data_IF_197310394638
#
_entry.id   IF_197310394638
#
_cell.length_a   1.000
_cell.length_b   1.000
_cell.length_c   1.000
_cell.angle_alpha   90.00
_cell.angle_beta   90.00
_cell.angle_gamma   90.00
#
_symmetry.space_group_name_H-M   'P 1'
#
loop_
_entity.id
_entity.type
_entity.pdbx_description
1 polymer ?
#
# COMPACT_ATOMS: atom_id res chain seq x y z
N UNK A 1 13.93 29.78 -14.85
CA UNK A 1 13.59 27.91 -15.70
C UNK A 1 12.19 28.06 -15.56
N UNK A 2 11.69 27.18 -16.71
CA UNK A 2 9.90 26.90 -16.73
C UNK A 2 10.07 25.25 -15.56
N UNK A 3 8.94 25.55 -14.56
CA UNK A 3 9.11 24.80 -13.84
C UNK A 3 9.11 23.07 -14.30
N UNK A 4 8.08 22.81 -15.53
CA UNK A 4 8.62 21.64 -16.18
C UNK A 4 9.68 21.18 -16.68
N UNK A 5 10.68 22.36 -17.27
CA UNK A 5 11.78 22.27 -17.85
C UNK A 5 12.79 21.67 -16.43
N UNK A 6 12.62 22.81 -15.54
CA UNK A 6 13.48 22.49 -14.51
C UNK A 6 13.31 20.84 -13.75
N UNK A 7 12.09 20.56 -13.51
CA UNK A 7 11.64 19.36 -13.07
C UNK A 7 12.04 18.40 -14.17
N UNK A 8 12.56 18.12 -15.34
CA UNK A 8 12.82 17.23 -16.14
C UNK A 8 14.05 17.23 -16.01
N UNK A 9 15.19 18.71 -16.17
CA UNK A 9 16.54 18.43 -15.70
C UNK A 9 16.44 17.57 -14.82
N UNK A 10 16.13 17.68 -13.54
CA UNK A 10 16.51 17.14 -12.41
C UNK A 10 16.33 15.65 -12.42
N UNK A 11 14.78 15.39 -13.06
CA UNK A 11 14.85 13.83 -13.43
C UNK A 11 15.93 13.00 -14.17
N UNK A 12 16.11 13.84 -15.02
CA UNK A 12 17.41 13.25 -15.76
C UNK A 12 18.75 13.52 -15.13
N UNK A 13 18.96 14.50 -14.55
CA UNK A 13 20.66 14.69 -13.20
C UNK A 13 20.34 13.23 -12.38
N UNK A 14 19.10 12.99 -11.69
CA UNK A 14 19.25 12.06 -10.70
C UNK A 14 19.13 10.39 -11.07
N UNK A 15 18.29 10.54 -12.32
CA UNK A 15 18.66 9.27 -13.02
C UNK A 15 20.26 8.73 -13.56
N UNK A 16 20.56 9.33 -14.07
CA UNK A 16 22.56 9.51 -15.00
C UNK A 16 22.87 8.95 -13.54
N UNK A 17 22.87 9.96 -12.40
CA UNK A 17 23.62 9.77 -11.09
C UNK A 17 23.17 8.73 -10.11
N UNK A 18 22.02 8.39 -10.30
CA UNK A 18 21.32 6.79 -9.52
C UNK A 18 22.13 5.55 -10.21
N UNK A 19 22.12 5.62 -11.75
CA UNK A 19 22.55 4.77 -12.50
C UNK A 19 24.57 4.74 -12.32
N UNK A 20 25.65 5.69 -11.94
CA UNK A 20 26.70 5.79 -11.59
C UNK A 20 26.74 5.09 -10.17
N UNK A 21 26.24 5.34 -9.53
CA UNK A 21 25.65 5.21 -8.00
C UNK A 21 26.24 3.62 -8.12
N UNK A 22 24.72 2.88 -8.88
CA UNK A 22 24.89 1.72 -8.95
C UNK A 22 25.93 0.87 -9.51
N UNK A 23 26.31 1.89 -10.38
CA UNK A 23 27.33 0.72 -11.19
C UNK A 23 28.46 0.55 -10.05
N UNK A 24 28.56 1.19 -8.86
CA UNK A 24 29.43 1.31 -8.14
C UNK A 24 29.14 0.19 -6.62
N UNK A 25 28.04 0.30 -6.55
CA UNK A 25 27.47 -0.56 -5.48
C UNK A 25 27.13 -1.99 -6.10
N UNK A 26 26.99 -2.13 -7.66
CA UNK A 26 26.65 -3.57 -8.05
C UNK A 26 27.99 -4.61 -7.28
N UNK A 27 27.69 -5.68 -7.28
CA UNK A 27 28.91 -6.88 -7.01
C UNK A 27 29.60 -6.40 -5.27
N UNK A 28 28.65 -5.14 -4.83
CA UNK A 28 29.12 -5.19 -3.26
C UNK A 28 28.68 -6.43 -2.56
N UNK A 29 29.49 -6.79 -1.49
CA UNK A 29 29.09 -8.05 -0.51
C UNK A 29 27.54 -7.90 0.24
N UNK A 30 26.99 -8.74 0.32
CA UNK A 30 25.59 -8.90 1.02
C UNK A 30 25.48 -8.57 2.02
N UNK A 31 26.48 -9.35 2.97
CA UNK A 31 26.71 -8.29 4.44
C UNK A 31 26.77 -6.99 4.41
N UNK A 32 27.59 -6.36 3.63
CA UNK A 32 27.80 -4.58 3.85
C UNK A 32 26.13 -3.97 3.09
N UNK A 33 25.62 -4.68 2.09
CA UNK A 33 24.05 -4.45 2.16
C UNK A 33 23.54 -4.29 2.87
N UNK A 34 23.72 -5.48 3.70
CA UNK A 34 22.34 -5.99 4.93
C UNK A 34 22.92 -4.78 5.78
N UNK A 35 24.20 -4.22 6.16
CA UNK A 35 24.89 -3.34 7.11
C UNK A 35 24.34 -2.09 6.87
N UNK A 36 24.46 -1.58 5.30
CA UNK A 36 23.58 -0.31 4.73
C UNK A 36 22.19 -0.25 5.22
N UNK A 37 21.43 -1.51 5.00
CA UNK A 37 19.79 -1.19 5.17
C UNK A 37 19.76 -1.32 6.83
N UNK A 38 20.34 -1.93 7.55
CA UNK A 38 20.13 -1.71 8.89
C UNK A 38 20.67 -0.46 9.57
N UNK A 39 21.62 0.16 9.08
CA UNK A 39 22.20 1.28 9.86
C UNK A 39 20.98 2.66 8.89
N UNK A 40 20.24 2.57 7.73
CA UNK A 40 19.02 3.25 7.06
C UNK A 40 17.89 3.39 8.27
N UNK A 41 17.31 1.61 8.55
CA UNK A 41 16.51 1.33 9.22
C UNK A 41 16.67 2.14 11.00
N UNK A 42 17.54 2.37 11.56
CA UNK A 42 18.35 2.68 12.86
C UNK A 42 18.18 4.03 12.98
N UNK A 43 18.55 4.97 11.78
CA UNK A 43 18.75 5.92 11.80
C UNK A 43 16.90 6.94 11.40
N UNK A 44 16.24 5.85 10.93
CA UNK A 44 14.76 6.55 10.62
C UNK A 44 13.89 6.45 12.06
N UNK A 45 14.72 5.59 12.88
CA UNK A 45 13.66 4.78 14.15
C UNK A 45 13.81 6.06 15.16
N UNK A 46 14.07 6.73 15.75
CA UNK A 46 13.88 8.68 16.53
C UNK A 46 13.61 9.12 16.21
N UNK A 47 13.69 9.21 14.25
CA UNK A 47 13.01 10.35 13.29
C UNK A 47 11.48 10.24 13.35
N UNK A 48 11.41 8.98 13.57
CA UNK A 48 9.46 8.44 13.52
C UNK A 48 8.51 9.70 13.79
N UNK A 49 8.77 9.98 14.90
CA UNK A 49 7.76 10.73 15.21
C UNK A 49 7.69 12.48 14.66
N UNK A 50 8.69 13.01 14.16
CA UNK A 50 8.96 14.30 13.51
C UNK A 50 8.60 14.09 12.00
N UNK A 51 9.31 13.31 11.67
CA UNK A 51 8.36 12.94 10.21
C UNK A 51 7.06 12.65 9.71
N UNK A 52 6.36 11.74 11.02
CA UNK A 52 5.01 11.91 11.11
C UNK A 52 4.37 13.36 11.00
N UNK A 53 4.44 14.04 12.00
CA UNK A 53 4.34 15.39 11.99
C UNK A 53 4.15 16.23 10.71
N UNK A 54 5.39 16.16 10.25
CA UNK A 54 6.06 16.66 9.03
C UNK A 54 4.57 16.48 7.76
N UNK A 55 4.94 15.27 7.60
CA UNK A 55 3.97 14.61 6.62
C UNK A 55 2.59 14.90 6.95
N UNK A 56 2.07 15.18 8.49
CA UNK A 56 0.36 15.08 8.30
C UNK A 56 0.17 16.72 8.30
N UNK A 57 1.11 17.92 8.60
CA UNK A 57 1.44 18.88 8.38
C UNK A 57 1.40 19.54 6.91
N UNK A 58 2.54 18.86 6.00
CA UNK A 58 2.93 19.21 4.98
C UNK A 58 1.89 18.84 3.67
N UNK A 59 0.89 17.94 4.28
CA UNK A 59 -0.07 17.38 3.21
C UNK A 59 -1.18 16.94 3.40
N UNK A 60 -1.50 17.51 4.60
CA UNK A 60 -2.74 17.98 5.72
C UNK A 60 -3.76 16.58 5.02
N UNK A 61 -3.28 15.43 5.12
CA UNK A 61 -4.25 14.09 4.58
C UNK A 61 -3.70 13.12 6.41
N UNK A 62 -4.47 12.97 6.68
CA UNK A 62 -4.33 11.55 7.81
C UNK A 62 -3.65 12.59 9.38
N UNK A 63 -3.15 12.05 10.46
CA UNK A 63 -2.88 12.57 11.84
C UNK A 63 -1.23 11.90 11.94
N UNK A 64 -0.44 12.83 12.76
CA UNK A 64 1.22 12.71 13.01
C UNK A 64 1.11 11.97 13.98
N UNK A 65 0.17 11.12 14.51
CA UNK A 65 0.48 9.73 15.70
C UNK A 65 0.23 8.68 14.76
N UNK A 66 -0.39 8.17 13.68
CA UNK A 66 -0.56 7.51 12.83
C UNK A 66 0.17 7.28 11.47
N UNK A 67 0.99 8.52 11.12
CA UNK A 67 2.09 8.28 10.35
C UNK A 67 3.30 8.03 11.35
N UNK A 68 3.63 8.49 12.40
CA UNK A 68 4.43 7.89 12.99
C UNK A 68 4.49 6.37 13.53
N UNK A 69 3.58 5.85 13.57
CA UNK A 69 3.03 4.21 13.56
C UNK A 69 3.61 3.38 12.26
N UNK A 70 3.11 4.05 11.29
CA UNK A 70 3.16 4.08 9.63
C UNK A 70 4.97 3.88 9.40
N UNK A 71 5.56 4.70 9.95
CA UNK A 71 6.96 4.78 9.77
C UNK A 71 7.85 3.69 10.53
N UNK A 72 7.28 3.70 11.98
CA UNK A 72 7.77 2.83 13.19
C UNK A 72 7.39 1.17 12.21
N UNK A 73 6.55 0.82 11.40
CA UNK A 73 5.96 -0.60 10.90
C UNK A 73 7.19 -0.75 10.05
N UNK A 74 7.45 0.31 8.73
CA UNK A 74 8.39 0.01 7.81
C UNK A 74 9.55 -0.15 8.65
N UNK A 75 10.62 0.65 9.20
CA UNK A 75 11.75 0.67 9.93
C UNK A 75 12.12 -0.59 11.13
N UNK A 76 11.02 -0.81 11.62
CA UNK A 76 11.11 -2.26 12.71
C UNK A 76 10.76 -3.56 11.84
N UNK A 77 9.36 -3.43 11.44
CA UNK A 77 8.56 -5.13 10.80
C UNK A 77 9.04 -5.25 9.69
N UNK A 78 9.09 -4.15 8.37
CA UNK A 78 9.81 -4.23 7.24
C UNK A 78 11.26 -4.79 7.39
N UNK A 79 12.07 -3.83 8.38
CA UNK A 79 13.53 -4.23 8.45
C UNK A 79 13.97 -5.21 8.81
N UNK A 80 13.40 -5.44 9.56
CA UNK A 80 13.95 -7.20 10.49
C UNK A 80 13.06 -8.29 9.57
N UNK A 81 12.22 -8.44 8.73
CA UNK A 81 11.90 -8.89 7.94
C UNK A 81 12.55 -9.30 6.93
N UNK A 82 13.43 -7.95 6.42
CA UNK A 82 14.20 -7.84 4.92
C UNK A 82 15.52 -8.37 5.47
N UNK A 83 16.07 -8.81 6.53
CA UNK A 83 17.28 -9.32 7.64
C UNK A 83 17.30 -10.89 6.98
N UNK A 84 16.47 -11.78 6.98
CA UNK A 84 16.24 -12.99 6.64
C UNK A 84 16.06 -12.91 5.59
N UNK A 85 16.10 -11.98 4.25
CA UNK A 85 15.65 -12.63 3.36
C UNK A 85 16.72 -12.37 2.52
N UNK A 86 16.64 -13.45 1.71
CA UNK A 86 18.03 -13.32 0.28
C UNK A 86 17.93 -13.03 -0.63
N UNK A 87 18.32 -11.68 -0.99
CA UNK A 87 18.05 -11.27 -2.74
C UNK A 87 19.15 -11.26 -3.56
N UNK A 88 20.43 -11.62 -3.53
CA UNK A 88 21.39 -11.44 -3.94
C UNK A 88 22.06 -12.93 -3.31
N UNK A 89 23.20 -13.31 -4.81
CA UNK A 89 24.37 -14.75 -5.15
C UNK A 89 23.46 -15.58 -4.81
N UNK A 90 23.82 -16.28 -4.42
CA UNK A 90 22.99 -17.65 -4.23
C UNK A 90 22.03 -17.60 -4.11
N UNK A 91 20.66 -17.95 -4.72
CA UNK A 91 19.34 -17.85 -3.75
C UNK A 91 18.89 -19.56 -3.25
N UNK A 92 19.17 -20.29 -4.25
CA UNK A 92 19.39 -21.81 -3.93
C UNK A 92 19.90 -22.57 -4.85
N UNK A 93 20.22 -23.80 -4.72
CA UNK A 93 20.62 -24.85 -5.31
C UNK A 93 20.06 -26.34 -5.05
N UNK A 94 20.00 -26.48 -6.17
CA UNK A 94 19.26 -28.16 -6.00
C UNK A 94 20.10 -28.97 -6.76
N UNK A 95 20.91 -30.11 -5.94
CA UNK A 95 21.69 -30.85 -6.91
C UNK A 95 20.62 -31.96 -7.55
N UNK A 96 19.05 -31.99 -7.06
CA UNK A 96 18.50 -33.40 -8.47
C UNK A 96 18.33 -32.96 -9.84
N UNK A 97 17.59 -31.44 -9.36
CA UNK A 97 17.45 -30.80 -11.05
C UNK A 97 18.79 -30.11 -11.54
N UNK A 98 19.81 -30.13 -11.00
CA UNK A 98 21.08 -29.68 -10.97
C UNK A 98 21.05 -27.95 -11.48
N UNK A 99 19.91 -27.18 -11.15
CA UNK A 99 19.75 -25.94 -10.78
C UNK A 99 20.31 -25.48 -9.90
N UNK A 100 20.48 -23.93 -10.03
CA UNK A 100 20.88 -23.25 -9.25
C UNK A 100 20.49 -21.26 -9.69
N UNK A 101 19.91 -21.20 -8.50
CA UNK A 101 19.16 -19.22 -8.86
C UNK A 101 20.20 -18.84 -7.89
N UNK A 102 20.71 -17.61 -8.78
CA UNK A 102 21.08 -16.60 -8.31
C UNK A 102 20.40 -15.06 -8.65
N UNK A 103 20.70 -14.10 -7.51
CA UNK A 103 19.87 -12.85 -7.25
C UNK A 103 20.94 -12.07 -7.98
N UNK A 104 20.64 -11.18 -8.86
CA UNK A 104 20.93 -10.45 -9.32
C UNK A 104 20.40 -8.65 -9.32
N UNK A 105 20.52 -7.93 -8.77
CA UNK A 105 19.62 -6.27 -8.65
C UNK A 105 19.14 -5.89 -10.22
N UNK A 106 18.16 -5.20 -10.49
CA UNK A 106 17.72 -4.76 -11.78
C UNK A 106 18.52 -3.06 -11.80
N UNK A 107 18.93 -2.74 -11.59
CA UNK A 107 19.50 -1.59 -11.67
C UNK A 107 18.87 -0.15 -10.49
N UNK A 108 18.53 0.27 -11.48
CA UNK A 108 17.72 1.81 -11.05
C UNK A 108 16.36 1.80 -11.36
N UNK A 109 15.77 2.02 -9.63
CA UNK A 109 14.34 2.01 -9.59
C UNK A 109 13.68 3.56 -9.30
N UNK A 110 12.75 4.09 -10.42
CA UNK A 110 11.89 5.12 -10.22
C UNK A 110 10.55 4.66 -9.19
N UNK A 111 10.71 5.51 -7.83
CA UNK A 111 9.47 5.27 -6.80
C UNK A 111 8.67 6.66 -6.82
N UNK A 112 7.63 6.21 -7.22
CA UNK A 112 6.29 7.23 -7.53
C UNK A 112 5.93 7.30 -5.82
N UNK A 113 5.36 8.07 -5.25
CA UNK A 113 5.15 8.07 -3.48
C UNK A 113 3.78 9.00 -3.77
N UNK A 114 2.81 8.43 -2.99
CA UNK A 114 1.36 8.73 -2.83
C UNK A 114 1.76 9.87 -1.89
N UNK A 115 0.40 10.98 -2.15
CA UNK A 115 0.34 12.18 -0.98
C UNK A 115 -0.01 11.78 0.35
N UNK A 116 -0.73 10.18 0.72
CA UNK A 116 -1.72 9.87 1.81
C UNK A 116 -0.31 9.33 2.80
N UNK A 117 0.63 8.40 1.87
CA UNK A 117 1.79 8.00 3.34
C UNK A 117 3.01 8.89 2.67
N UNK A 118 3.18 9.62 2.51
CA UNK A 118 4.81 10.42 2.07
C UNK A 118 6.21 8.86 2.67
N UNK A 119 6.49 9.94 3.35
CA UNK A 119 7.34 8.87 4.52
C UNK A 119 7.59 7.88 4.57
N UNK A 120 6.31 6.85 4.82
CA UNK A 120 6.51 5.60 5.24
C UNK A 120 6.73 4.85 3.94
N UNK A 121 5.76 5.38 3.09
CA UNK A 121 6.27 4.62 1.45
C UNK A 121 8.05 4.59 1.14
N UNK A 122 8.74 6.05 1.57
CA UNK A 122 9.94 6.04 0.73
C UNK A 122 10.35 5.47 1.99
N UNK A 123 10.65 5.34 3.72
CA UNK A 123 11.05 4.00 4.46
C UNK A 123 10.99 2.77 3.51
N UNK A 124 9.79 2.20 3.52
CA UNK A 124 9.56 1.47 2.55
C UNK A 124 10.23 0.66 1.27
N UNK A 125 10.19 1.59 0.19
CA UNK A 125 10.94 1.48 -0.73
C UNK A 125 12.48 1.91 -0.73
N UNK A 126 12.85 2.44 -0.33
CA UNK A 126 14.09 3.06 -0.24
C UNK A 126 14.54 1.61 0.80
N UNK A 127 14.38 0.86 1.47
CA UNK A 127 14.85 -0.14 2.33
C UNK A 127 14.74 -1.62 1.38
N UNK A 128 13.55 -1.69 0.85
CA UNK A 128 13.44 -2.65 -0.63
C UNK A 128 14.31 -2.89 -1.78
N UNK A 129 14.81 -1.31 -2.48
CA UNK A 129 15.52 -1.31 -2.84
C UNK A 129 16.99 -2.07 -2.99
N UNK A 130 17.24 -0.61 -1.85
CA UNK A 130 18.62 -1.07 -1.59
C UNK A 130 19.49 -2.61 -0.81
N UNK A 131 17.91 -3.25 -0.15
CA UNK A 131 18.45 -4.93 0.13
C UNK A 131 18.16 -5.70 -1.23
N UNK A 132 17.90 -4.94 -2.57
CA UNK A 132 18.00 -5.74 -4.11
C UNK A 132 19.20 -5.19 -4.19
N UNK A 133 20.13 -4.50 -3.86
CA UNK A 133 21.65 -4.17 -4.51
C UNK A 133 20.81 -2.92 -5.88
N UNK A 134 19.61 -2.76 -5.96
CA UNK A 134 19.58 -1.61 -6.90
C UNK A 134 19.75 0.04 -6.16
N UNK A 135 19.45 1.19 -7.06
CA UNK A 135 19.72 2.65 -6.68
C UNK A 135 18.50 3.19 -6.78
N UNK A 136 17.92 4.05 -6.29
CA UNK A 136 16.57 4.91 -5.98
C UNK A 136 16.42 5.86 -5.95
N UNK A 137 15.53 6.55 -7.14
CA UNK A 137 15.42 7.77 -7.42
C UNK A 137 13.17 8.10 -6.88
N UNK A 138 13.17 8.89 -5.50
CA UNK A 138 12.17 9.31 -5.16
C UNK A 138 11.12 10.42 -6.36
N UNK A 139 9.91 9.76 -6.44
CA UNK A 139 9.32 11.29 -7.20
C UNK A 139 8.28 11.47 -6.32
N UNK A 140 7.97 11.92 -5.25
CA UNK A 140 7.11 12.74 -4.37
C UNK A 140 5.88 13.13 -4.95
N UNK A 141 4.87 13.11 -4.07
CA UNK A 141 3.90 14.25 -4.81
C UNK A 141 4.26 15.46 -4.52
N UNK A 142 3.40 16.30 -5.21
CA UNK A 142 3.75 18.34 -5.29
C UNK A 142 3.48 18.41 -3.52
N UNK A 143 2.45 17.44 -2.61
CA UNK A 143 2.15 18.41 -1.49
C UNK A 143 2.90 17.54 -0.52
N UNK A 144 3.78 16.58 -0.71
CA UNK A 144 4.58 15.86 0.05
C UNK A 144 6.00 15.93 -0.02
N UNK A 145 6.66 16.99 -0.59
CA UNK A 145 7.89 17.21 -1.46
C UNK A 145 9.07 17.69 0.04
N UNK A 146 8.80 18.10 1.00
CA UNK A 146 9.65 18.19 1.93
C UNK A 146 9.80 17.20 2.87
N UNK A 147 8.65 16.33 3.39
CA UNK A 147 8.96 15.30 4.33
C UNK A 147 9.73 14.37 3.41
N UNK A 148 9.79 14.14 1.99
CA UNK A 148 9.89 13.18 0.86
C UNK A 148 11.50 12.97 1.06
N UNK A 149 12.13 14.52 0.46
CA UNK A 149 13.38 15.00 1.03
C UNK A 149 14.01 14.93 1.84
N UNK A 150 13.35 15.09 3.12
CA UNK A 150 14.02 14.75 4.83
C UNK A 150 14.18 13.55 5.04
N UNK A 151 13.00 12.84 4.45
CA UNK A 151 12.84 11.13 4.90
C UNK A 151 14.41 10.87 3.64
N UNK A 152 14.41 10.91 2.33
CA UNK A 152 15.27 10.42 1.86
C UNK A 152 17.20 10.57 2.53
N UNK A 153 16.73 12.16 2.60
CA UNK A 153 18.42 12.51 2.93
C UNK A 153 18.85 11.73 4.28
N UNK A 154 17.71 11.46 5.18
CA UNK A 154 18.37 10.76 6.64
C UNK A 154 18.84 9.09 5.92
N UNK A 155 18.07 8.76 5.37
CA UNK A 155 18.65 7.41 4.88
C UNK A 155 19.73 7.47 3.73
N UNK A 156 19.61 8.44 3.11
CA UNK A 156 21.14 8.84 2.02
C UNK A 156 22.65 8.77 2.69
N UNK A 157 21.98 10.17 4.07
CA UNK A 157 23.22 10.33 4.71
C UNK A 157 23.92 8.22 6.07
N UNK A 158 22.74 8.08 6.00
CA UNK A 158 22.95 6.69 6.91
C UNK A 158 23.74 5.60 6.18
N UNK A 159 23.21 5.21 5.12
CA UNK A 159 23.96 4.27 3.83
C UNK A 159 25.25 5.11 3.03
N UNK A 160 25.60 5.89 3.28
CA UNK A 160 27.24 6.60 2.79
C UNK A 160 27.53 6.80 3.90
N UNK A 161 27.29 6.58 4.96
CA UNK A 161 28.43 6.81 6.52
C UNK A 161 28.93 5.19 6.12
N UNK A 162 27.81 4.48 5.98
CA UNK A 162 28.35 2.46 6.08
C UNK A 162 29.16 2.32 4.77
N UNK A 163 29.37 3.32 3.60
CA UNK A 163 30.17 3.12 2.62
C UNK A 163 29.33 2.78 1.30
N UNK A 164 27.92 3.18 1.17
CA UNK A 164 27.08 3.47 -0.20
C UNK A 164 27.39 4.34 -0.60
N UNK A 165 27.74 4.13 -2.19
CA UNK A 165 28.15 5.48 -3.47
C UNK A 165 27.02 6.80 -2.72
N UNK A 166 27.76 7.69 -2.97
CA UNK A 166 26.71 8.73 -2.92
C UNK A 166 26.05 9.04 -4.23
N UNK A 167 24.57 9.15 -4.19
CA UNK A 167 23.51 9.08 -4.87
C UNK A 167 23.04 7.75 -5.30
N UNK A 168 23.23 6.79 -4.60
CA UNK A 168 22.49 5.51 -4.52
C UNK A 168 20.65 5.60 -3.89
N UNK A 169 20.76 6.79 -3.55
CA UNK A 169 19.48 7.31 -2.93
C UNK A 169 18.91 8.65 -3.17
N UNK A 170 17.88 8.73 -3.74
CA UNK A 170 17.84 10.24 -4.19
C UNK A 170 16.35 11.00 -4.33
N UNK A 171 15.93 11.79 -3.90
CA UNK A 171 14.43 12.12 -4.19
C UNK A 171 14.12 13.98 -5.11
N UNK A 172 13.62 13.93 -6.30
CA UNK A 172 13.06 14.90 -6.92
C UNK A 172 12.74 16.30 -5.43
N UNK A 173 13.48 17.21 -6.09
CA UNK A 173 12.84 18.52 -5.28
C UNK A 173 12.37 18.95 -5.58
N UNK A 174 12.03 19.13 -7.30
CA UNK A 174 10.84 19.65 -8.09
C UNK A 174 10.40 18.99 -8.66
N UNK A 175 9.17 18.68 -8.37
CA UNK A 175 8.43 17.55 -9.39
C UNK A 175 6.80 18.12 -9.72
N UNK A 176 6.90 17.58 -11.24
CA UNK A 176 5.49 17.91 -12.07
C UNK A 176 5.60 16.43 -12.64
N UNK A 177 4.15 16.49 -13.78
CA UNK A 177 3.66 15.39 -14.15
C UNK A 177 4.90 15.11 -15.35
N UNK A 178 5.49 15.91 -16.17
CA UNK A 178 6.76 15.83 -17.05
C UNK A 178 7.73 15.35 -16.39
N UNK A 179 8.07 16.06 -15.00
CA UNK A 179 9.48 15.41 -14.77
C UNK A 179 9.38 13.96 -14.29
N UNK A 180 8.23 13.77 -13.69
CA UNK A 180 8.01 12.22 -13.38
C UNK A 180 7.50 11.17 -14.07
N UNK A 181 6.91 11.94 -15.57
CA UNK A 181 7.01 10.99 -16.77
C UNK A 181 8.45 10.79 -17.21
N UNK A 182 9.14 11.83 -17.36
CA UNK A 182 10.81 11.85 -17.85
C UNK A 182 11.64 11.06 -17.09
N UNK A 183 11.25 10.87 -15.69
CA UNK A 183 11.96 9.88 -14.68
C UNK A 183 11.27 8.40 -15.11
N UNK A 184 10.34 8.02 -15.22
CA UNK A 184 10.09 6.55 -15.60
C UNK A 184 10.05 6.64 -16.90
N UNK A 185 10.68 7.05 -17.66
CA UNK A 185 10.74 6.61 -19.22
C UNK A 185 12.29 6.70 -19.79
N UNK A 186 13.19 6.96 -18.51
CA UNK A 186 14.73 7.62 -18.75
C UNK A 186 15.36 6.49 -19.43
N UNK A 187 16.34 6.56 -20.00
CA UNK A 187 17.04 5.05 -20.31
C UNK A 187 18.05 4.46 -18.91
N UNK A 188 17.88 5.18 -18.28
CA UNK A 188 18.26 4.48 -17.17
C UNK A 188 18.02 3.66 -16.16
N UNK A 189 16.50 4.27 -15.82
CA UNK A 189 15.37 3.59 -14.88
C UNK A 189 15.35 2.53 -15.89
N UNK A 190 15.29 1.34 -14.71
CA UNK A 190 14.95 -0.18 -14.97
C UNK A 190 13.88 -0.88 -14.63
N UNK A 191 13.02 -0.09 -13.47
CA UNK A 191 11.77 -0.68 -13.11
C UNK A 191 11.22 0.32 -12.37
N UNK A 192 9.60 0.47 -12.69
CA UNK A 192 9.09 1.91 -11.68
C UNK A 192 8.42 0.82 -10.57
N UNK A 193 8.30 1.00 -9.65
CA UNK A 193 7.65 1.18 -8.20
C UNK A 193 6.42 2.32 -8.47
N UNK A 194 5.43 1.87 -8.65
CA UNK A 194 4.15 3.57 -8.60
C UNK A 194 3.01 3.15 -6.89
N UNK A 195 2.73 3.77 -6.41
CA UNK A 195 1.82 3.94 -5.28
C UNK A 195 0.71 4.96 -5.78
N UNK A 196 -0.11 4.88 -6.00
CA UNK A 196 -1.20 5.96 -6.50
C UNK A 196 -2.58 5.17 -6.94
N UNK A 197 -3.39 6.76 -7.45
CA UNK A 197 -4.64 6.14 -7.93
C UNK A 197 -4.53 5.83 -9.34
N UNK A 198 -5.51 5.43 -10.03
CA UNK A 198 -5.71 4.71 -11.54
C UNK A 198 -4.95 5.77 -12.09
N UNK A 199 -5.49 6.89 -11.99
CA UNK A 199 -4.47 7.63 -13.23
C UNK A 199 -2.78 7.16 -12.92
N UNK A 200 -2.30 7.89 -12.24
CA UNK A 200 -0.81 7.11 -12.26
C UNK A 200 -0.22 5.48 -12.18
N UNK A 201 -1.08 4.32 -11.94
CA UNK A 201 -0.84 3.37 -12.03
C UNK A 201 -0.64 3.05 -13.59
N UNK A 202 -1.83 3.79 -14.78
CA UNK A 202 -1.83 3.75 -15.69
C UNK A 202 -0.39 4.33 -16.64
N UNK A 203 -0.48 5.18 -16.27
CA UNK A 203 0.96 5.97 -16.98
C UNK A 203 2.24 5.52 -16.70
N UNK A 204 2.37 4.62 -15.10
CA UNK A 204 3.31 3.92 -14.74
C UNK A 204 3.61 2.67 -16.04
N UNK A 205 2.70 1.89 -15.99
CA UNK A 205 2.68 0.93 -16.90
C UNK A 205 2.67 1.49 -18.42
N UNK A 206 2.05 2.71 -19.25
CA UNK A 206 2.18 2.89 -20.25
C UNK A 206 3.51 3.89 -20.32
N UNK A 207 4.41 3.62 -18.98
CA UNK A 207 6.10 4.35 -19.59
C UNK A 207 6.77 3.43 -20.35
N UNK A 208 6.76 2.29 -20.87
CA UNK A 208 7.47 1.20 -21.74
C UNK A 208 8.72 0.63 -20.08
N UNK A 209 8.47 0.72 -19.16
CA UNK A 209 9.74 0.45 -18.71
C UNK A 209 8.92 -1.33 -17.83
N UNK A 210 9.35 -2.51 -17.15
CA UNK A 210 9.07 -3.52 -16.05
C UNK A 210 8.14 -2.01 -14.67
N UNK A 211 7.36 -2.58 -14.60
CA UNK A 211 6.31 -1.96 -13.75
C UNK A 211 5.92 -2.35 -12.64
N UNK A 212 6.12 -2.17 -10.98
CA UNK A 212 5.50 -2.89 -10.11
C UNK A 212 4.18 -1.75 -9.56
N UNK A 213 3.79 -1.71 -9.91
CA UNK A 213 2.05 -0.70 -9.68
C UNK A 213 0.96 -1.07 -8.78
N UNK A 214 0.68 -0.26 -7.98
CA UNK A 214 -0.42 -1.03 -7.16
C UNK A 214 -1.56 -0.12 -6.92
N UNK A 215 -2.33 -0.21 -6.93
CA UNK A 215 -3.82 0.63 -7.25
C UNK A 215 -4.83 1.40 -5.76
N UNK A 216 -6.03 1.98 -6.00
CA UNK A 216 -6.65 2.21 -5.28
C UNK A 216 -7.69 0.69 -5.41
N UNK A 217 -7.99 0.63 -3.71
CA UNK A 217 -9.33 -0.43 -2.92
C UNK A 217 -10.59 -0.11 -2.71
N UNK A 218 -11.51 -1.31 -3.08
CA UNK A 218 -12.57 -1.03 -2.24
C UNK A 218 -13.16 -2.10 -1.42
N UNK A 219 -12.39 -2.22 -0.29
CA UNK A 219 -12.40 -3.52 1.11
C UNK A 219 -13.83 -3.48 1.56
N UNK A 220 -14.40 -4.71 1.20
CA UNK A 220 -15.55 -4.81 1.94
C UNK A 220 -15.25 -5.63 3.38
N UNK A 221 -16.04 -5.92 4.57
CA UNK A 221 -15.53 -6.91 5.60
C UNK A 221 -16.69 -7.30 5.54
N UNK A 222 -16.90 -8.47 6.02
CA UNK A 222 -18.36 -9.63 6.49
C UNK A 222 -17.82 -9.70 7.90
N UNK A 223 -19.08 -9.92 8.52
CA UNK A 223 -19.56 -10.20 9.49
C UNK A 223 -20.51 -11.72 9.95
N UNK A 224 -19.96 -12.72 10.00
CA UNK A 224 -20.55 -14.01 9.89
C UNK A 224 -21.34 -14.27 11.18
N UNK A 225 -22.45 -14.89 11.25
CA UNK A 225 -23.01 -14.68 12.58
C UNK A 225 -22.29 -16.23 13.95
N UNK A 226 -21.07 -16.86 12.96
CA UNK A 226 -20.81 -17.48 13.89
C UNK A 226 -19.60 -16.34 14.87
N UNK A 227 -19.41 -15.30 14.45
CA UNK A 227 -18.93 -15.09 15.47
C UNK A 227 -19.45 -13.74 16.67
N UNK A 228 -20.67 -14.41 16.62
CA UNK A 228 -22.23 -13.66 17.62
C UNK A 228 -21.01 -13.66 19.27
N UNK A 229 -20.36 -14.38 19.55
CA UNK A 229 -19.86 -14.08 21.12
C UNK A 229 -18.69 -13.01 21.31
N UNK A 230 -18.05 -13.05 20.10
CA UNK A 230 -16.55 -12.02 19.57
C UNK A 230 -17.23 -10.39 19.29
N UNK A 231 -18.36 -10.00 18.80
CA UNK A 231 -18.77 -9.01 18.19
C UNK A 231 -17.98 -7.62 19.14
N UNK A 232 -17.85 -7.67 20.18
CA UNK A 232 -17.13 -6.50 20.70
C UNK A 232 -15.86 -6.11 20.50
N UNK A 233 -15.24 -7.62 19.99
CA UNK A 233 -13.62 -7.07 20.48
C UNK A 233 -14.13 -6.63 18.11
N UNK A 234 -14.56 -7.45 17.22
CA UNK A 234 -14.57 -7.46 16.17
C UNK A 234 -14.95 -5.88 15.98
N UNK A 235 -15.99 -5.22 16.66
CA UNK A 235 -16.28 -3.60 16.82
C UNK A 235 -15.22 -2.98 16.84
N UNK A 236 -14.07 -3.21 18.04
CA UNK A 236 -13.10 -2.14 18.50
C UNK A 236 -11.64 -2.72 17.06
N UNK A 237 -12.11 -3.43 16.86
CA UNK A 237 -10.67 -4.25 15.75
C UNK A 237 -11.20 -3.55 14.29
N UNK A 238 -12.83 -2.90 13.75
CA UNK A 238 -13.22 -2.49 12.80
C UNK A 238 -12.92 -0.89 12.79
N UNK A 239 -13.53 -0.44 14.19
CA UNK A 239 -13.30 1.15 14.91
C UNK A 239 -11.99 1.37 14.86
N UNK A 240 -10.29 0.48 15.10
CA UNK A 240 -9.44 1.09 14.99
C UNK A 240 -8.83 1.08 13.27
N UNK A 241 -9.23 0.10 12.72
CA UNK A 241 -8.76 -0.25 11.40
C UNK A 241 -8.84 1.07 10.37
N UNK A 242 -10.42 1.30 10.97
CA UNK A 242 -11.05 1.92 9.82
C UNK A 242 -11.05 3.92 10.53
N UNK A 243 -10.53 3.99 12.16
CA UNK A 243 -10.09 5.73 11.84
C UNK A 243 -8.24 5.65 12.18
N UNK A 244 -7.85 4.54 11.77
CA UNK A 244 -6.27 4.78 11.43
C UNK A 244 -5.87 5.77 10.68
N UNK A 245 -5.09 6.62 11.01
CA UNK A 245 -4.72 7.31 9.94
C UNK A 245 -5.76 8.50 8.96
N UNK A 246 -6.75 8.17 9.66
CA UNK A 246 -8.40 9.18 9.13
C UNK A 246 -8.37 7.76 7.95
N UNK A 247 -8.60 6.82 7.59
CA UNK A 247 -8.51 5.95 6.26
C UNK A 247 -7.76 6.19 5.45
N UNK A 248 -6.37 6.67 5.09
CA UNK A 248 -5.74 7.11 3.95
C UNK A 248 -5.57 5.98 3.43
N UNK A 249 -5.31 4.69 4.16
CA UNK A 249 -4.69 3.76 3.37
C UNK A 249 -5.47 2.46 2.24
N UNK A 250 -5.19 2.32 1.01
CA UNK A 250 -6.40 1.77 0.34
C UNK A 250 -6.72 0.48 1.17
N UNK A 251 -5.74 -0.18 1.63
CA UNK A 251 -6.43 -1.49 2.42
C UNK A 251 -7.25 -1.28 3.41
N UNK A 252 -7.63 -0.16 3.64
CA UNK A 252 -8.48 0.12 4.88
C UNK A 252 -10.21 -0.19 4.30
N UNK A 253 -11.32 -0.55 5.32
CA UNK A 253 -12.32 -1.06 5.16
C UNK A 253 -12.81 0.22 4.80
N UNK A 254 -13.96 -0.56 3.75
CA UNK A 254 -14.76 0.91 3.30
C UNK A 254 -16.30 0.72 3.27
N UNK A 255 -16.82 -0.80 3.09
CA UNK A 255 -18.01 -1.43 3.91
C UNK A 255 -17.98 -2.13 5.01
N UNK A 256 -18.78 -2.07 5.43
CA UNK A 256 -19.08 -3.51 6.70
C UNK A 256 -20.49 -4.21 6.68
N UNK A 257 -20.74 -5.38 6.04
CA UNK A 257 -21.74 -6.30 5.64
C UNK A 257 -21.50 -7.10 6.98
N UNK A 258 -22.89 -7.20 7.81
CA UNK A 258 -23.04 -7.92 8.70
C UNK A 258 -24.31 -9.06 8.31
N UNK A 259 -23.67 -10.15 9.14
CA UNK A 259 -25.27 -11.16 9.23
C UNK A 259 -26.62 -10.95 9.83
N UNK A 260 -27.56 -10.56 9.09
CA UNK A 260 -28.68 -10.07 9.33
C UNK A 260 -28.60 -10.28 11.61
N UNK A 261 -28.73 -11.73 11.83
CA UNK A 261 -28.53 -12.18 12.79
C UNK A 261 -27.67 -11.96 13.87
N UNK A 262 -26.57 -11.01 13.50
CA UNK A 262 -25.62 -10.47 14.30
C UNK A 262 -25.74 -8.96 14.63
N UNK A 263 -26.05 -8.41 13.28
CA UNK A 263 -26.14 -6.73 12.70
C UNK A 263 -26.43 -5.68 13.86
N UNK A 264 -27.56 -5.90 14.59
CA UNK A 264 -28.18 -5.54 15.85
C UNK A 264 -27.17 -4.86 16.96
N UNK A 265 -26.20 -6.57 17.25
CA UNK A 265 -25.42 -6.24 18.40
C UNK A 265 -24.09 -5.36 18.04
N UNK A 266 -23.54 -6.15 16.76
CA UNK A 266 -22.86 -5.48 16.26
C UNK A 266 -22.51 -3.93 16.11
N UNK A 267 -23.93 -3.57 15.46
CA UNK A 267 -24.06 -1.88 15.59
C UNK A 267 -23.89 -1.13 16.74
N UNK A 268 -24.93 -1.97 18.13
CA UNK A 268 -24.49 -1.34 19.28
C UNK A 268 -23.35 -1.06 19.74
N UNK A 269 -22.18 -2.32 19.63
CA UNK A 269 -20.86 -2.17 19.93
C UNK A 269 -19.54 -0.97 19.04
N UNK A 270 -20.36 -1.25 18.21
CA UNK A 270 -19.56 0.16 17.00
C UNK A 270 -20.20 1.51 17.23
N UNK A 271 -21.53 1.79 18.10
CA UNK A 271 -21.76 2.93 18.24
C UNK A 271 -20.90 3.38 20.02
N UNK A 272 -20.88 2.22 20.65
CA UNK A 272 -20.76 2.84 21.92
C UNK A 272 -18.84 2.70 21.74
N UNK A 273 -18.26 2.78 20.75
CA UNK A 273 -16.73 3.00 20.15
C UNK A 273 -16.78 4.36 19.47
N UNK A 274 -17.54 4.66 19.56
CA UNK A 274 -17.12 5.94 18.57
C UNK A 274 -17.96 5.89 17.04
N UNK A 275 -19.08 4.94 16.73
CA UNK A 275 -19.31 4.97 15.55
C UNK A 275 -20.42 5.31 15.71
N UNK A 276 -20.97 6.97 14.66
CA UNK A 276 -21.77 7.08 14.63
C UNK A 276 -22.89 6.81 12.74
N UNK A 277 -24.02 6.32 13.17
CA UNK A 277 -24.43 6.43 11.93
C UNK A 277 -25.64 7.36 11.29
N UNK A 278 -25.42 7.77 10.18
CA UNK A 278 -25.74 8.65 9.74
C UNK A 278 -27.59 8.41 9.31
N UNK A 279 -28.38 9.50 9.48
CA UNK A 279 -29.62 9.61 8.85
C UNK A 279 -29.49 9.49 6.96
N UNK A 280 -30.80 8.93 6.50
CA UNK A 280 -30.26 9.29 5.44
C UNK A 280 -29.95 10.66 4.54
N UNK A 281 -30.63 11.85 4.89
CA UNK A 281 -30.26 13.30 4.50
C UNK A 281 -28.49 13.30 5.03
N UNK A 282 -28.50 12.66 5.83
CA UNK A 282 -27.10 13.30 6.24
C UNK A 282 -25.68 12.21 5.59
N UNK A 283 -26.36 11.28 5.55
CA UNK A 283 -25.29 10.18 4.20
C UNK A 283 -25.40 11.00 2.99
N UNK A 284 -26.61 11.79 2.38
CA UNK A 284 -26.49 12.65 1.39
C UNK A 284 -25.96 13.82 1.37
N UNK A 285 -25.81 14.39 2.05
CA UNK A 285 -24.95 15.66 2.52
C UNK A 285 -23.49 15.13 2.58
N UNK A 286 -22.97 14.24 3.11
CA UNK A 286 -21.73 13.48 3.27
C UNK A 286 -21.40 12.63 2.16
N UNK A 287 -22.00 12.56 1.31
CA UNK A 287 -21.34 12.03 -0.51
C UNK A 287 -21.26 13.06 -0.88
N UNK A 288 -22.18 14.12 -1.02
CA UNK A 288 -21.54 15.48 -1.71
C UNK A 288 -20.52 16.52 -1.03
N UNK A 289 -19.95 15.79 -0.09
CA UNK A 289 -18.91 16.37 0.47
C UNK A 289 -17.10 15.65 0.30
N UNK A 290 -17.83 14.43 -0.19
CA UNK A 290 -16.87 13.52 -0.50
C UNK A 290 -16.52 13.23 -2.16
N UNK A 291 -17.52 13.00 -2.66
CA UNK A 291 -17.50 13.23 -4.03
C UNK A 291 -17.56 14.46 -5.22
N UNK A 292 -17.14 14.35 -6.23
CA UNK A 292 -17.88 15.70 -6.98
C UNK A 292 -18.90 14.76 -8.18
N UNK A 293 -19.21 15.32 -9.22
CA UNK A 293 -20.51 15.69 -9.66
C UNK A 293 -20.04 14.16 -10.83
N UNK A 294 -18.52 13.56 -10.93
CA UNK A 294 -18.21 12.63 -11.47
C UNK A 294 -17.69 11.50 -10.86
N UNK A 295 -18.11 11.97 -9.71
CA UNK A 295 -17.55 10.63 -8.63
C UNK A 295 -16.42 10.46 -8.50
N UNK A 296 -15.67 11.89 -8.19
CA UNK A 296 -14.14 11.83 -7.64
C UNK A 296 -14.18 11.91 -6.70
N UNK A 297 -13.08 11.45 -5.64
CA UNK A 297 -13.05 11.67 -4.54
C UNK A 297 -12.48 13.44 -4.60
N UNK A 298 -13.17 14.14 -3.45
CA UNK A 298 -12.75 15.95 -3.18
C UNK A 298 -11.54 15.61 -2.31
N UNK A 299 -10.51 15.92 -3.27
CA UNK A 299 -8.75 16.39 -2.39
C UNK A 299 -9.39 17.04 -1.37
N UNK A 300 -9.87 17.67 -0.47
CA UNK A 300 -10.68 18.36 0.87
C UNK A 300 -11.13 16.94 1.61
N UNK A 301 -11.56 16.27 1.13
CA UNK A 301 -11.90 14.98 1.96
C UNK A 301 -11.40 13.78 2.59
N UNK A 302 -10.05 13.88 1.44
CA UNK A 302 -8.84 12.60 1.63
C UNK A 302 -8.29 12.83 3.07
N UNK A 303 -8.14 11.61 4.23
CA UNK A 303 -7.56 11.91 5.39
C UNK A 303 -8.09 12.89 6.25
N UNK A 304 -9.04 13.56 6.64
CA UNK A 304 -9.61 14.14 6.82
C UNK A 304 -10.72 13.39 8.42
N UNK A 305 -10.66 13.85 9.46
CA UNK A 305 -11.14 13.04 10.39
C UNK A 305 -12.75 13.30 10.34
N UNK A 306 -13.52 12.19 10.97
CA UNK A 306 -14.97 11.91 11.14
C UNK A 306 -15.27 13.62 11.42
N UNK A 307 -15.01 14.42 12.67
CA UNK A 307 -15.47 15.54 13.09
C UNK A 307 -15.48 16.49 11.56
N UNK A 308 -14.16 16.82 11.16
CA UNK A 308 -14.00 17.34 10.09
C UNK A 308 -15.16 17.61 8.67
N UNK A 309 -15.48 15.91 8.29
CA UNK A 309 -15.65 15.72 7.43
C UNK A 309 -17.76 15.89 7.66
N UNK A 310 -18.05 15.79 8.66
CA UNK A 310 -19.39 16.12 9.69
C UNK A 310 -19.58 17.81 9.95
N UNK A 311 -18.75 18.09 10.01
CA UNK A 311 -18.92 20.29 9.99
C UNK A 311 -19.23 20.37 9.06
N UNK A 312 -18.55 19.56 7.91
CA UNK A 312 -18.42 20.26 6.15
C UNK A 312 -19.77 19.79 5.57
N UNK A 313 -20.10 18.63 5.97
CA UNK A 313 -21.84 18.51 5.87
C UNK A 313 -22.81 18.79 6.73
N UNK A 314 -22.67 19.45 7.81
CA UNK A 314 -23.41 19.95 8.60
C UNK A 314 -24.21 18.92 8.94
N UNK A 315 -23.51 18.27 9.91
CA UNK A 315 -24.07 16.80 10.73
C UNK A 315 -23.05 17.29 11.98
N UNK A 316 -23.91 17.42 13.15
CA UNK A 316 -23.93 17.20 14.54
C UNK A 316 -23.48 15.87 14.73
N UNK A 317 -21.78 15.70 15.65
CA UNK A 317 -21.64 14.66 16.17
C UNK A 317 -21.71 14.76 17.73
N UNK A 318 -21.45 13.46 18.24
CA UNK A 318 -20.67 13.11 19.70
C UNK A 318 -19.65 13.45 19.87
N UNK A 319 -18.50 14.18 20.79
CA UNK A 319 -17.58 14.26 20.65
C UNK A 319 -16.65 13.18 20.52
N UNK A 320 -17.12 11.99 21.06
CA UNK A 320 -15.99 10.91 20.43
C UNK A 320 -16.10 9.91 19.57
N UNK A 321 -16.88 10.91 18.76
CA UNK A 321 -17.50 10.17 17.38
C UNK A 321 -15.73 10.08 16.63
N UNK A 322 -15.81 9.00 15.97
CA UNK A 322 -13.97 8.73 15.16
C UNK A 322 -14.64 7.94 13.98
N UNK A 323 -15.57 7.36 13.39
CA UNK A 323 -15.93 6.91 12.44
C UNK A 323 -17.77 7.13 11.97
N UNK A 324 -18.05 7.49 10.82
CA UNK A 324 -19.26 7.98 10.05
C UNK A 324 -19.56 6.63 9.49
N UNK A 325 -21.02 5.90 9.66
CA UNK A 325 -21.40 4.94 8.96
C UNK A 325 -22.51 5.31 8.42
N UNK A 326 -22.50 5.19 6.94
CA UNK A 326 -24.02 5.43 5.91
C UNK A 326 -24.86 3.71 5.94
N UNK A 327 -26.05 3.44 6.20
CA UNK A 327 -26.59 2.67 5.74
C UNK A 327 -26.98 2.84 4.25
N UNK A 328 -27.02 1.77 3.61
CA UNK A 328 -26.44 1.51 2.45
C UNK A 328 -27.91 -0.39 2.06
N UNK A 329 -28.71 -0.12 1.19
CA UNK A 329 -29.13 -1.03 0.33
C UNK A 329 -28.99 -1.58 -1.49
N UNK A 330 -28.54 -0.82 -1.51
CA UNK A 330 -27.36 -1.16 -2.74
C UNK A 330 -25.76 -0.46 -3.04
N UNK A 331 -25.60 -1.01 -4.14
CA UNK A 331 -24.10 -1.60 -4.34
C UNK A 331 -23.86 -0.62 -5.85
N UNK A 332 -22.80 0.24 -6.05
CA UNK A 332 -23.35 1.20 -7.56
C UNK A 332 -22.67 2.41 -7.44
N UNK A 333 -21.92 2.94 -9.01
CA UNK A 333 -21.49 4.45 -8.85
C UNK A 333 -22.85 5.71 -8.39
N UNK A 334 -24.04 5.31 -8.60
CA UNK A 334 -25.48 5.72 -8.26
C UNK A 334 -25.38 5.71 -6.64
N UNK A 335 -24.55 5.13 -5.87
CA UNK A 335 -24.48 4.91 -4.51
C UNK A 335 -23.18 5.35 -4.32
N UNK A 336 -22.60 6.68 -4.31
CA UNK A 336 -21.60 7.16 -4.09
C UNK A 336 -20.32 6.90 -3.03
N UNK A 337 -21.28 6.36 -1.66
CA UNK A 337 -20.52 5.57 -0.08
C UNK A 337 -19.92 4.60 -0.37
N UNK A 338 -20.83 3.74 -1.36
CA UNK A 338 -20.60 2.36 -2.04
C UNK A 338 -18.86 2.00 -2.14
N UNK A 339 -17.99 3.35 -2.50
CA UNK A 339 -16.93 3.41 -3.56
C UNK A 339 -16.21 3.50 -2.67
N UNK A 340 -15.05 3.44 -3.15
CA UNK A 340 -13.68 3.90 -1.76
C UNK A 340 -13.63 5.49 -1.61
N UNK A 341 -13.45 5.54 -0.44
CA UNK A 341 -13.55 6.95 0.14
C UNK A 341 -12.44 7.87 0.74
N UNK A 342 -11.24 6.98 1.14
CA UNK A 342 -10.22 7.25 1.78
C UNK A 342 -9.95 8.39 2.91
N UNK A 343 -11.43 8.11 3.95
CA UNK A 343 -11.88 8.36 4.88
C UNK A 343 -12.42 7.97 6.01
N UNK A 344 -12.54 8.32 7.34
CA UNK A 344 -13.22 7.32 8.41
C UNK A 344 -14.58 7.71 7.96
N UNK A 345 -15.08 7.09 7.15
CA UNK A 345 -16.44 7.00 6.47
C UNK A 345 -16.61 5.38 5.84
N UNK A 346 -17.55 4.48 6.77
CA UNK A 346 -18.23 3.21 5.94
C UNK A 346 -19.35 3.48 5.45
N UNK A 347 -19.70 1.96 4.63
CA UNK A 347 -20.87 1.70 4.16
C UNK A 347 -21.41 0.90 5.20
N UNK A 348 -22.65 0.43 5.16
CA UNK A 348 -23.45 -0.40 5.96
C UNK A 348 -24.24 -0.92 5.55
N UNK A 349 -24.16 -2.62 5.51
CA UNK A 349 -25.36 -3.80 4.78
C UNK A 349 -25.60 -4.72 5.58
N UNK A 350 -26.40 -5.18 5.51
CA UNK A 350 -27.26 -6.61 6.16
C UNK A 350 -27.24 -7.28 4.94
N UNK A 351 -26.62 -8.55 5.69
CA UNK A 351 -26.61 -9.66 4.98
C UNK A 351 -27.69 -10.70 5.05
N UNK A 352 -28.80 -11.09 4.13
CA UNK A 352 -30.24 -12.21 4.70
C UNK A 352 -29.38 -13.53 5.22
N UNK A 353 -28.29 -14.38 4.80
CA UNK A 353 -27.49 -15.35 4.60
C UNK A 353 -26.21 -14.81 4.16
N UNK A 354 -25.14 -16.04 4.09
CA UNK A 354 -23.61 -15.95 3.55
C UNK A 354 -23.69 -16.17 1.99
N UNK A 355 -24.61 -16.40 1.41
CA UNK A 355 -24.23 -16.63 0.17
C UNK A 355 -25.21 -14.59 -0.41
N UNK A 356 -25.92 -14.08 0.06
CA UNK A 356 -26.24 -12.74 -0.12
C UNK A 356 -24.99 -12.06 0.74
N UNK A 357 -24.29 -12.33 1.74
CA UNK A 357 -22.77 -11.61 2.15
C UNK A 357 -22.31 -11.57 1.20
N UNK A 358 -22.10 -12.93 0.33
CA UNK A 358 -20.34 -13.18 -0.62
C UNK A 358 -21.57 -11.94 -1.50
N UNK A 359 -22.26 -12.32 -2.20
CA UNK A 359 -22.61 -11.74 -3.31
C UNK A 359 -22.78 -9.84 -3.22
N UNK A 360 -23.04 -9.32 -1.70
CA UNK A 360 -22.79 -7.88 -1.83
C UNK A 360 -21.07 -7.70 -1.39
N UNK A 361 -20.12 -8.57 -0.93
CA UNK A 361 -18.59 -8.52 -0.61
C UNK A 361 -18.47 -8.25 -2.60
N UNK A 362 -18.78 -9.69 -3.18
CA UNK A 362 -18.14 -8.97 -4.66
C UNK A 362 -18.44 -8.15 -5.40
N UNK A 363 -20.01 -7.50 -5.28
CA UNK A 363 -20.34 -6.14 -6.03
C UNK A 363 -19.54 -4.98 -5.42
N UNK A 364 -18.74 -4.86 -4.12
CA UNK A 364 -18.39 -4.06 -3.52
C UNK A 364 -16.85 -3.87 -3.86
N UNK A 365 -15.77 -5.26 -4.28
CA UNK A 365 -14.90 -5.47 -5.18
C UNK A 365 -14.98 -4.82 -6.36
N UNK A 366 -16.17 -5.60 -6.90
CA UNK A 366 -15.94 -5.22 -8.71
C UNK A 366 -16.33 -3.86 -8.58
N UNK A 367 -16.86 -2.96 -7.86
CA UNK A 367 -17.25 -1.13 -8.37
C UNK A 367 -16.01 -0.38 -7.99
N UNK A 368 -14.73 -1.47 -7.48
CA UNK A 368 -13.36 -0.70 -7.75
C UNK A 368 -12.56 -0.92 -6.92
N UNK A 369 -12.18 -2.53 -6.26
CA UNK A 369 -11.32 -2.94 -5.47
C UNK A 369 -10.42 -3.93 -6.20
N UNK A 370 -10.96 -4.55 -7.47
CA UNK A 370 -10.23 -5.65 -7.90
C UNK A 370 -9.14 -6.31 -7.71
N UNK A 371 -9.25 -7.48 -7.38
CA UNK A 371 -7.49 -8.18 -7.12
C UNK A 371 -6.94 -7.50 -5.79
N UNK A 372 -7.61 -6.31 -4.77
CA UNK A 372 -6.98 -5.77 -3.77
C UNK A 372 -7.61 -6.65 -2.03
N UNK A 373 -8.03 -6.08 -2.11
CA UNK A 373 -8.45 -6.94 0.26
C UNK A 373 -9.95 -7.33 0.25
N UNK A 374 -10.29 -8.14 0.88
CA UNK A 374 -11.16 -8.36 1.30
C UNK A 374 -11.25 -9.18 2.84
N UNK A 375 -11.97 -8.66 4.06
CA UNK A 375 -12.03 -8.92 5.06
C UNK A 375 -13.31 -9.97 5.69
N UNK A 376 -13.03 -11.20 6.47
CA UNK A 376 -14.17 -12.34 7.02
C UNK A 376 -13.99 -11.92 8.04
N UNK A 377 -14.80 -11.92 9.28
CA UNK A 377 -15.20 -12.70 10.28
C UNK A 377 -15.79 -13.63 10.73
N UNK A 378 -15.22 -14.81 10.44
CA UNK A 378 -16.04 -16.19 10.27
C UNK A 378 -15.19 -17.77 11.04
N UNK A 379 -15.88 -18.30 11.30
CA UNK A 379 -15.23 -19.55 12.17
C UNK A 379 -15.64 -20.89 11.31
N UNK A 380 -16.18 -20.44 10.50
CA UNK A 380 -16.94 -21.80 9.34
C UNK A 380 -15.90 -22.08 8.11
N UNK A 381 -15.16 -22.66 8.46
CA UNK A 381 -14.11 -23.48 7.16
C UNK A 381 -14.77 -22.89 6.03
N UNK A 382 -16.03 -23.62 5.84
CA UNK A 382 -17.12 -23.85 4.29
C UNK A 382 -17.20 -22.32 3.79
N UNK A 383 -17.84 -21.69 4.39
CA UNK A 383 -17.63 -20.14 4.07
C UNK A 383 -16.32 -19.49 4.00
N UNK A 384 -15.44 -19.00 4.91
CA UNK A 384 -13.66 -18.66 4.45
C UNK A 384 -13.45 -19.39 3.06
N UNK A 385 -13.85 -20.73 2.76
CA UNK A 385 -13.42 -21.13 1.18
C UNK A 385 -14.16 -20.37 0.69
N UNK A 386 -15.65 -19.97 0.40
CA UNK A 386 -16.84 -19.59 -0.28
C UNK A 386 -16.23 -18.48 -0.55
N UNK A 387 -15.86 -17.24 0.55
CA UNK A 387 -14.90 -16.13 0.32
C UNK A 387 -13.66 -16.00 -0.26
N UNK A 388 -13.39 -16.82 -0.07
CA UNK A 388 -11.64 -17.30 -1.04
C UNK A 388 -11.80 -17.40 -2.36
N UNK A 389 -13.23 -17.71 -3.16
CA UNK A 389 -13.15 -17.29 -4.40
C UNK A 389 -13.47 -15.78 -4.70
N UNK A 390 -13.50 -14.89 -3.71
CA UNK A 390 -13.77 -13.39 -4.42
C UNK A 390 -12.55 -12.93 -5.62
N UNK A 391 -12.42 -11.86 -6.15
CA UNK A 391 -11.66 -11.45 -7.19
C UNK A 391 -10.63 -10.63 -6.67
N UNK A 392 -10.14 -11.30 -5.49
CA UNK A 392 -9.24 -10.24 -4.62
C UNK A 392 -7.69 -11.20 -4.64
N UNK A 393 -6.95 -10.06 -4.37
CA UNK A 393 -5.66 -10.42 -3.98
C UNK A 393 -4.83 -11.23 -2.65
N UNK A 394 -5.95 -10.87 -1.83
CA UNK A 394 -5.99 -11.49 0.03
C UNK A 394 -7.20 -11.05 0.69
N UNK A 395 -7.45 -12.45 1.04
CA UNK A 395 -8.98 -12.93 1.41
C UNK A 395 -8.24 -12.91 3.47
N UNK A 396 -8.16 -11.82 4.38
CA UNK A 396 -8.03 -11.68 5.59
C UNK A 396 -9.12 -12.06 6.50
N UNK A 397 -8.60 -13.12 7.28
CA UNK A 397 -9.64 -13.62 8.16
C UNK A 397 -9.27 -13.65 9.68
N UNK A 398 -10.41 -13.22 10.67
CA UNK A 398 -10.18 -12.43 11.84
C UNK A 398 -9.42 -11.40 12.03
N UNK A 399 -8.70 -10.74 11.43
CA UNK A 399 -7.83 -9.59 11.62
C UNK A 399 -8.43 -8.34 11.18
N UNK A 400 -8.46 -7.47 11.17
CA UNK A 400 -7.90 -6.23 10.44
C UNK A 400 -7.69 -5.83 9.15
N UNK A 401 -8.27 -5.15 8.41
CA UNK A 401 -6.99 -5.01 7.29
C UNK A 401 -6.23 -4.06 7.42
N UNK A 402 -6.14 -3.07 7.98
CA UNK A 402 -4.56 -2.39 8.52
C UNK A 402 -3.51 -3.10 8.35
N UNK A 403 -3.75 -4.34 9.87
CA UNK A 403 -2.61 -5.12 10.32
C UNK A 403 -2.62 -6.01 9.55
N UNK A 404 -3.80 -6.82 9.36
CA UNK A 404 -3.62 -8.09 8.31
C UNK A 404 -3.15 -7.87 7.10
N UNK A 405 -3.37 -6.98 5.94
CA UNK A 405 -3.06 -6.77 4.82
C UNK A 405 -1.75 -6.73 4.41
N UNK A 406 -1.25 -5.76 5.88
CA UNK A 406 0.49 -4.89 5.80
C UNK A 406 1.54 -5.97 6.09
N UNK A 407 0.83 -7.60 6.70
CA UNK A 407 1.74 -8.19 7.10
C UNK A 407 1.88 -7.90 8.73
N UNK A 408 1.17 -7.26 9.40
CA UNK A 408 1.49 -7.30 10.64
C UNK A 408 1.15 -8.13 11.79
N UNK A 409 -0.35 -8.60 11.39
CA UNK A 409 -0.91 -9.50 12.21
C UNK A 409 -1.21 -10.84 11.53
N UNK A 410 -0.47 -11.27 10.52
CA UNK A 410 -0.38 -12.79 9.68
C UNK A 410 0.51 -12.29 9.14
N UNK A 411 1.02 -13.65 8.78
CA UNK A 411 2.73 -14.59 8.31
C UNK A 411 2.56 -14.36 6.29
N UNK A 412 1.86 -13.35 6.16
CA UNK A 412 1.47 -12.22 4.95
C UNK A 412 3.06 -11.82 5.13
N UNK A 413 3.96 -11.16 3.81
CA UNK A 413 5.48 -10.51 3.92
C UNK A 413 4.82 -9.22 4.46
N UNK A 414 5.56 -8.33 5.41
CA UNK A 414 5.43 -7.32 5.28
C UNK A 414 5.37 -6.37 4.20
N UNK A 415 4.30 -5.57 4.33
CA UNK A 415 4.83 -4.49 2.96
C UNK A 415 3.91 -3.30 2.61
N UNK A 416 3.72 -2.35 2.43
CA UNK A 416 3.31 -1.18 2.40
C UNK A 416 2.99 -0.66 0.71
N UNK A 417 3.29 -1.45 -0.48
CA UNK A 417 2.58 -2.07 -1.48
C UNK A 417 2.10 -3.32 -1.97
N UNK A 418 0.72 -3.38 -1.93
CA UNK A 418 -0.35 -4.35 -1.75
C UNK A 418 -0.47 -4.73 -3.31
N UNK A 419 0.17 -5.83 -4.14
CA UNK A 419 -0.37 -6.08 -5.06
C UNK A 419 -2.32 -6.40 -5.37
N UNK A 420 -2.56 -6.05 -6.58
CA UNK A 420 -3.85 -6.06 -7.26
C UNK A 420 -3.83 -7.22 -8.18
N UNK A 421 -3.05 -8.05 -8.95
CA UNK A 421 -2.90 -8.80 -9.87
C UNK A 421 -3.67 -8.23 -11.23
N UNK A 422 -3.91 -9.38 -11.97
CA UNK A 422 -4.23 -8.95 -13.43
C UNK A 422 -5.22 -8.15 -13.42
N UNK A 423 -6.13 -8.77 -12.28
CA UNK A 423 -7.96 -8.26 -12.42
C UNK A 423 -8.08 -6.67 -12.40
N UNK A 424 -7.59 -5.83 -11.95
CA UNK A 424 -7.03 -4.89 -11.75
C UNK A 424 -5.78 -3.78 -12.64
N UNK A 425 -5.45 -4.67 -13.40
CA UNK A 425 -4.38 -4.23 -14.79
C UNK A 425 -2.76 -3.93 -14.28
N UNK A 426 -2.73 -4.83 -12.72
CA UNK A 426 -0.94 -5.12 -12.06
C UNK A 426 -0.87 -6.45 -12.26
N UNK A 427 0.78 -6.44 -12.43
CA UNK A 427 1.31 -7.77 -12.88
C UNK A 427 1.44 -8.18 -11.54
N UNK A 428 1.65 -7.64 -10.77
CA UNK A 428 1.70 -8.15 -8.91
C UNK A 428 0.48 -8.43 -8.37
N UNK A 429 0.16 -9.76 -7.88
CA UNK A 429 -1.10 -10.11 -6.87
C UNK A 429 -0.54 -9.99 -5.35
N UNK A 430 1.00 -10.27 -4.95
CA UNK A 430 1.75 -10.58 -3.67
C UNK A 430 1.58 -9.06 -3.44
N UNK A 431 2.02 -9.04 -1.64
CA UNK A 431 2.86 -8.06 -1.29
C UNK A 431 3.86 -7.92 -1.81
N UNK A 432 4.29 -6.95 -2.44
CA UNK A 432 5.56 -6.50 -2.99
C UNK A 432 6.70 -6.16 -2.15
N UNK A 433 7.61 -6.79 -2.60
CA UNK A 433 8.67 -6.98 -1.32
C UNK A 433 10.42 -6.96 -2.29
N UNK A 434 11.60 -6.94 -1.74
CA UNK A 434 12.46 -7.14 -2.56
C UNK A 434 12.89 -7.75 -3.09
N UNK A 435 12.50 -8.72 -2.81
CA UNK A 435 12.14 -10.04 -4.10
C UNK A 435 11.62 -9.76 -5.31
N UNK A 436 10.78 -8.81 -5.41
CA UNK A 436 10.13 -8.36 -7.04
C UNK A 436 10.96 -7.28 -7.22
N UNK A 437 12.19 -7.13 -7.15
CA UNK A 437 13.65 -6.11 -6.93
C UNK A 437 14.46 -6.53 -7.54
N UNK A 438 14.44 -8.30 -8.03
CA UNK A 438 16.00 -8.46 -8.51
C UNK A 438 15.56 -9.52 -9.78
N UNK A 439 16.54 -9.55 -10.71
CA UNK A 439 16.55 -10.74 -11.94
C UNK A 439 17.22 -11.80 -11.04
N UNK A 440 16.57 -12.93 -11.74
CA UNK A 440 16.49 -14.14 -11.30
C UNK A 440 17.71 -14.80 -12.28
N UNK A 441 18.87 -15.41 -12.03
CA UNK A 441 19.53 -16.05 -13.14
C UNK A 441 19.35 -17.34 -12.68
N UNK A 442 19.55 -18.15 -13.69
CA UNK A 442 19.49 -19.80 -13.51
C UNK A 442 20.99 -20.33 -14.22
N UNK A 443 21.77 -20.75 -12.99
CA UNK A 443 22.60 -22.03 -13.85
C UNK A 443 22.40 -23.19 -13.78
N UNK A 444 22.44 -23.84 -15.17
CA UNK A 444 21.67 -25.21 -15.97
C UNK A 444 22.86 -25.82 -15.72
N UNK A 445 23.04 -27.32 -15.05
CA UNK A 445 24.12 -27.86 -15.62
C UNK A 445 23.25 -28.96 -16.72
N UNK A 446 23.91 -29.91 -17.51
CA UNK A 446 23.00 -30.87 -18.16
C UNK A 446 23.04 -31.96 -17.60
N UNK A 447 21.22 -32.37 -17.06
CA UNK A 447 20.65 -33.71 -16.78
C UNK A 447 20.38 -34.63 -17.20
N UNK A 448 20.38 -34.46 -18.68
CA UNK A 448 19.80 -35.33 -19.89
C UNK A 448 20.49 -35.58 -20.94
N UNK A 449 21.50 -36.32 -21.33
CA UNK A 449 22.10 -36.53 -22.89
C UNK A 449 21.45 -35.61 -23.84
N UNK A 450 22.04 -34.44 -24.60
CA UNK A 450 20.95 -33.71 -25.23
C UNK A 450 20.74 -34.35 -26.52
N UNK A 451 21.27 -35.98 -26.92
CA UNK A 451 20.80 -36.56 -28.11
C UNK A 451 19.95 -37.63 -28.02
N UNK A 452 19.74 -37.71 -26.55
CA UNK A 452 18.18 -38.45 -25.78
C UNK A 452 17.04 -37.09 -26.45
N UNK A 453 17.32 -36.30 -27.32
CA UNK A 453 16.35 -35.60 -27.57
C UNK A 453 15.17 -36.19 -28.68
N UNK A 454 14.67 -36.36 -28.37
CA UNK A 454 13.51 -36.83 -30.17
C UNK A 454 14.95 -38.11 -30.33
N UNK A 455 15.20 -38.84 -29.83
CA UNK A 455 15.96 -40.10 -30.37
C UNK A 455 17.36 -40.08 -31.67
N UNK A 456 17.76 -39.08 -31.20
CA UNK A 456 18.86 -38.28 -32.42
C UNK A 456 19.95 -39.20 -32.03
#
# INVERSE_FOLDING_TARGET
>A
MDADLLSIYEARRAAESAWEAFRKFRGTDVSLIDEVVQAMSSAIEPECARLGLLAAEETGDGNAEDKRLKNLFNCLTVADWLRNVRTLGVLWQDDVTKIAAVGEPMGVVAALIPVTNPTSTIIYKVLSAVKAGNAIVCAPHPRGVQCGLETTRIMAQAAEQMGAPRGLIQCLPHVTQEGTAELMRHRRTSVVMATGGSAMVRAAYSSGKPTLAVGPGNVPLYVHSSKAHELDEIAEQIMMSKSFDYGTACVSEQSVIADQSVAQQLRYEIKSRGGYFCTAEESARLADVIFTEELSIRIGSVGQSAHHLAQLANITLPPNTRVLLSEQTEIGRQIPLSMEKLNPVLAWYEARDVDNGYDLCRQVVELGGWGHTAVIYCDDPNTVAQFGQLPVGRLLVNTPAITGGMGFSTDLEPSFMLGTGTASGSIVSDNVTALHLINIKRIAYESRPWRDIYDL
#
